data_IF_089657668950
#
_entry.id   IF_089657668950
#
_cell.length_a   1.000
_cell.length_b   1.000
_cell.length_c   1.000
_cell.angle_alpha   90.00
_cell.angle_beta   90.00
_cell.angle_gamma   90.00
#
_symmetry.space_group_name_H-M   'P 1'
#
loop_
_entity.id
_entity.type
_entity.pdbx_description
1 polymer ?
#
# COMPACT_ATOMS: atom_id res chain seq x y z
N UNK A 1 7.66 -4.79 15.08
CA UNK A 1 8.05 -3.90 14.50
C UNK A 1 6.87 -3.21 13.26
N UNK A 2 6.39 -1.90 13.28
CA UNK A 2 5.09 -1.46 13.03
C UNK A 2 5.52 -0.65 11.92
N UNK A 3 5.04 -0.15 10.15
CA UNK A 3 5.53 0.39 9.46
C UNK A 3 4.39 0.65 8.45
N UNK A 4 3.91 2.11 8.13
CA UNK A 4 3.62 2.58 7.36
C UNK A 4 3.99 2.89 5.81
N UNK A 5 3.30 2.39 5.09
CA UNK A 5 4.00 3.27 3.34
C UNK A 5 3.00 3.90 2.84
N UNK A 6 3.25 5.27 2.45
CA UNK A 6 2.64 6.11 1.66
C UNK A 6 2.71 5.87 -0.34
N UNK A 7 2.01 5.38 -0.93
CA UNK A 7 2.14 5.16 -2.12
C UNK A 7 1.36 6.34 -2.92
N UNK A 8 2.08 7.08 -3.72
CA UNK A 8 1.50 7.99 -4.42
C UNK A 8 1.32 7.93 -5.77
N UNK A 9 1.08 8.67 -6.76
CA UNK A 9 0.85 8.68 -8.35
C UNK A 9 2.31 8.80 -9.49
N UNK A 10 3.35 8.18 -8.54
CA UNK A 10 4.05 7.75 -9.44
C UNK A 10 4.59 6.54 -10.62
N UNK A 11 4.89 6.43 -11.13
CA UNK A 11 5.32 4.94 -12.11
C UNK A 11 5.71 4.72 -11.32
N UNK A 12 6.41 4.37 -10.35
CA UNK A 12 7.19 3.59 -9.55
C UNK A 12 6.42 2.65 -8.66
N UNK A 13 5.24 3.40 -8.47
CA UNK A 13 4.24 2.55 -7.45
C UNK A 13 3.68 0.99 -7.24
N UNK A 14 3.86 0.40 -8.32
CA UNK A 14 4.13 -0.76 -8.65
C UNK A 14 4.73 -1.59 -8.36
N UNK A 15 6.46 -0.84 -8.52
CA UNK A 15 7.08 -1.54 -7.64
C UNK A 15 7.48 -1.99 -5.50
N UNK A 16 6.63 -0.55 -5.67
CA UNK A 16 6.09 -0.57 -3.85
C UNK A 16 5.11 -1.79 -3.58
N UNK A 17 4.81 -2.87 -4.33
CA UNK A 17 4.45 -3.79 -4.02
C UNK A 17 5.69 -5.09 -3.46
N UNK A 18 7.12 -5.39 -3.87
CA UNK A 18 8.05 -6.12 -3.77
C UNK A 18 8.28 -5.58 -2.33
N UNK A 19 8.11 -4.16 -2.20
CA UNK A 19 8.87 -3.96 -0.56
C UNK A 19 7.71 -4.29 0.38
N UNK A 20 6.66 -4.09 0.03
CA UNK A 20 4.91 -4.99 1.13
C UNK A 20 5.38 -6.11 0.92
N UNK A 21 5.24 -6.69 0.21
CA UNK A 21 5.35 -8.21 0.65
C UNK A 21 6.61 -9.07 0.96
N UNK A 22 7.78 -8.31 0.92
CA UNK A 22 9.68 -8.59 1.39
C UNK A 22 9.09 -8.29 3.22
N UNK A 23 8.41 -7.35 3.77
CA UNK A 23 8.55 -6.31 4.37
C UNK A 23 7.41 -7.33 5.46
N UNK A 24 6.48 -7.85 4.65
CA UNK A 24 5.22 -8.44 5.31
C UNK A 24 5.89 -10.15 5.69
N UNK A 25 6.53 -10.46 4.58
CA UNK A 25 6.67 -11.81 4.88
C UNK A 25 7.89 -11.85 5.77
N UNK A 26 9.13 -11.23 6.26
CA UNK A 26 9.84 -10.51 7.05
C UNK A 26 9.16 -10.79 8.77
N UNK A 27 7.50 -10.65 8.71
CA UNK A 27 7.25 -10.64 10.49
C UNK A 27 6.86 -8.69 10.52
N UNK A 28 6.83 -8.25 9.42
CA UNK A 28 6.53 -6.83 9.81
C UNK A 28 5.44 -6.64 9.60
N UNK A 29 4.65 -5.60 10.84
CA UNK A 29 3.39 -5.56 10.60
C UNK A 29 2.80 -4.03 9.69
N UNK A 30 2.88 -4.21 8.30
CA UNK A 30 3.19 -3.25 7.23
C UNK A 30 1.31 -2.77 7.02
N UNK A 31 1.39 -1.34 7.04
CA UNK A 31 -0.07 -0.61 6.52
C UNK A 31 0.41 -0.06 5.65
N UNK A 32 -0.85 0.25 4.63
CA UNK A 32 -0.55 1.13 3.40
C UNK A 32 -1.86 2.05 3.42
N UNK A 33 -1.09 3.10 2.94
CA UNK A 33 -2.13 3.93 2.37
C UNK A 33 -1.82 4.96 1.19
N UNK A 34 -3.16 5.21 0.27
CA UNK A 34 -2.39 5.43 -1.29
C UNK A 34 -3.30 6.16 -1.59
N UNK A 35 -2.83 7.14 -2.22
CA UNK A 35 -3.45 8.36 -3.11
C UNK A 35 -4.14 7.90 -4.28
N UNK A 36 -5.37 8.42 -4.53
CA UNK A 36 -6.22 8.27 -5.53
C UNK A 36 -5.11 8.09 -6.93
N UNK A 37 -4.88 8.70 -7.21
CA UNK A 37 -3.59 8.69 -8.41
C UNK A 37 -2.82 7.69 -8.43
N UNK A 38 -2.70 7.01 -7.20
CA UNK A 38 -1.59 5.87 -7.15
C UNK A 38 -2.33 4.52 -7.55
N UNK A 39 -3.59 4.73 -7.26
CA UNK A 39 -4.98 3.28 -7.25
C UNK A 39 -5.27 2.72 -9.10
N UNK A 40 -4.69 4.20 -10.02
CA UNK A 40 -4.71 3.62 -11.75
C UNK A 40 -3.07 2.92 -11.74
N UNK A 41 -2.53 2.87 -10.77
CA UNK A 41 -1.03 1.79 -11.20
C UNK A 41 -1.26 0.73 -10.55
N UNK A 42 -1.42 0.28 -9.81
CA UNK A 42 -2.12 -0.76 -8.74
C UNK A 42 -3.16 -0.48 -7.79
N UNK A 43 -3.98 -1.50 -7.50
CA UNK A 43 -4.93 -1.39 -6.89
C UNK A 43 -4.72 -1.56 -5.34
N UNK A 44 -5.77 -0.81 -4.34
CA UNK A 44 -5.52 -1.15 -3.03
C UNK A 44 -6.09 -2.72 -2.84
N UNK A 45 -6.42 -2.83 -3.45
CA UNK A 45 -6.48 -4.96 -2.92
C UNK A 45 -5.39 -5.36 -3.03
N UNK A 46 -4.60 -5.65 -4.18
CA UNK A 46 -3.23 -5.71 -3.89
C UNK A 46 -2.69 -5.39 -2.83
N UNK A 47 -2.39 -4.36 -2.26
CA UNK A 47 -0.99 -4.13 -1.34
C UNK A 47 -2.36 -4.62 0.10
N UNK A 48 -3.55 -4.69 -0.11
CA UNK A 48 -4.12 -5.52 1.36
C UNK A 48 -3.81 -7.01 1.22
N UNK A 49 -3.86 -7.63 0.18
CA UNK A 49 -3.23 -9.34 0.21
C UNK A 49 -1.73 -9.08 0.51
N UNK A 50 -1.07 -8.43 -0.05
CA UNK A 50 0.25 -8.50 0.33
C UNK A 50 0.81 -7.72 1.99
N UNK A 51 0.14 -7.09 2.36
CA UNK A 51 0.30 -6.68 3.89
C UNK A 51 -0.34 -7.12 4.67
N UNK A 52 -1.34 -8.20 4.05
CA UNK A 52 -2.34 -8.74 5.42
C UNK A 52 -3.22 -7.80 6.52
N UNK A 53 -3.27 -6.22 5.86
CA UNK A 53 -3.97 -5.63 6.28
C UNK A 53 -4.70 -4.98 5.41
N UNK A 54 -5.68 -3.85 6.19
CA UNK A 54 -6.43 -2.70 4.93
C UNK A 54 -5.85 -1.90 4.56
N UNK A 55 -6.13 -1.29 3.70
CA UNK A 55 -5.41 -0.13 3.11
C UNK A 55 -6.12 0.86 2.83
N UNK A 56 -6.28 2.12 3.61
CA UNK A 56 -6.82 3.21 3.34
C UNK A 56 -6.29 4.05 2.25
N UNK A 57 -7.33 4.75 1.93
CA UNK A 57 -7.83 5.54 0.52
C UNK A 57 -7.89 7.30 0.94
N UNK A 58 -7.42 8.12 -0.66
CA UNK A 58 -8.21 9.32 -0.29
C UNK A 58 -9.20 9.16 0.22
N UNK A 59 -10.38 8.37 -0.10
CA UNK A 59 -11.99 8.26 -0.18
C UNK A 59 -12.11 7.77 1.18
N UNK A 60 -11.31 7.20 2.10
CA UNK A 60 -11.41 6.76 3.21
C UNK A 60 -11.43 7.69 4.67
N UNK A 61 -10.75 9.17 3.91
CA UNK A 61 -9.95 10.33 4.90
C UNK A 61 -10.98 11.52 4.90
N UNK A 62 -10.89 11.90 2.99
CA UNK A 62 -11.15 13.09 3.09
C UNK A 62 -12.43 13.17 2.20
N UNK A 63 -13.88 12.31 2.56
CA UNK A 63 -14.94 12.63 2.03
C UNK A 63 -16.25 12.72 2.82
#
# INVERSE_FOLDING_TARGET
MKVVIGVTGGIAAYKVCEVVSTLAKSGVQVRVVMSDRAQSFVSAVTFAALSRHEVYTDTDFWS
#
